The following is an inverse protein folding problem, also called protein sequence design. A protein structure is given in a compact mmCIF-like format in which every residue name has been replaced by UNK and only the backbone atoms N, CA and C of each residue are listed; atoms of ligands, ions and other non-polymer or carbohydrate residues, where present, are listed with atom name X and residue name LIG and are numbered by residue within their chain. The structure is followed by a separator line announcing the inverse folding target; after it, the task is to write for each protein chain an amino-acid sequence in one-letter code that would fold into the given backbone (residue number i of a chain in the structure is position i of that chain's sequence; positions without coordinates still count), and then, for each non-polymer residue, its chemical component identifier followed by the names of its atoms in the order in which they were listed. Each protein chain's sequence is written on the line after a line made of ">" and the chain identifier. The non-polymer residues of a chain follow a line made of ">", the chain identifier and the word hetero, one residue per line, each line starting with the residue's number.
data_IF_768292206649
#
_entry.id   IF_768292206649
#
_cell.length_a   1.000
_cell.length_b   1.000
_cell.length_c   1.000
_cell.angle_alpha   90.00
_cell.angle_beta   90.00
_cell.angle_gamma   90.00
#
_symmetry.space_group_name_H-M   'P 1'
#
loop_
_entity.id
_entity.type
_entity.pdbx_description
1 polymer ?
#
# COMPACT_ATOMS: atom_id res chain seq x y z
N UNK A 1 5.12 30.59 -20.81
CA UNK A 1 6.03 31.32 -19.60
C UNK A 1 7.14 30.36 -18.66
N UNK A 2 8.01 29.81 -19.57
CA UNK A 2 8.73 28.92 -18.65
C UNK A 2 9.64 29.41 -17.38
N UNK A 3 9.19 30.20 -16.60
CA UNK A 3 9.91 30.45 -15.48
C UNK A 3 9.73 28.89 -14.41
N UNK A 4 10.94 28.88 -13.79
CA UNK A 4 11.36 27.88 -12.81
C UNK A 4 10.30 28.09 -11.25
N UNK A 5 9.62 27.18 -11.52
CA UNK A 5 8.51 27.12 -10.21
C UNK A 5 9.48 26.00 -8.92
N UNK A 6 9.49 26.60 -7.90
CA UNK A 6 9.54 26.03 -6.77
C UNK A 6 8.89 25.75 -5.91
N UNK A 7 8.32 24.48 -6.18
CA UNK A 7 7.06 24.87 -4.81
C UNK A 7 7.25 23.92 -3.65
N UNK A 8 7.39 25.03 -2.44
CA UNK A 8 7.81 25.45 -1.22
C UNK A 8 6.80 24.18 -0.41
N UNK A 9 6.04 24.47 -0.69
CA UNK A 9 4.41 22.95 -0.64
C UNK A 9 4.57 21.87 -0.33
N UNK A 10 5.52 21.56 -1.58
CA UNK A 10 5.99 19.75 -1.47
C UNK A 10 7.11 19.58 -0.89
N UNK A 11 7.63 20.55 -0.28
CA UNK A 11 8.54 20.20 1.08
C UNK A 11 7.85 19.39 2.22
N UNK A 12 8.13 17.97 2.50
CA UNK A 12 7.37 17.77 3.53
C UNK A 12 7.96 17.74 4.46
N UNK A 13 7.27 18.24 5.78
CA UNK A 13 7.64 18.61 7.36
C UNK A 13 7.38 17.23 8.28
N UNK A 14 7.83 16.50 8.60
CA UNK A 14 7.71 15.26 9.81
C UNK A 14 8.09 15.64 11.27
N UNK A 15 7.14 16.38 12.13
CA UNK A 15 7.25 16.66 13.63
C UNK A 15 7.12 15.24 14.21
N UNK A 16 8.79 14.44 14.95
CA UNK A 16 8.51 13.77 15.93
C UNK A 16 8.79 14.16 17.00
N UNK A 17 7.73 14.24 17.85
CA UNK A 17 8.67 14.87 19.53
C UNK A 17 9.20 14.12 20.12
N UNK A 18 10.75 14.72 20.58
CA UNK A 18 11.91 14.09 21.23
C UNK A 18 12.94 14.79 20.70
N UNK A 19 14.19 15.10 21.44
CA UNK A 19 15.33 15.58 21.22
C UNK A 19 15.20 17.14 21.49
N UNK A 20 16.24 17.57 20.95
CA UNK A 20 16.26 19.48 20.72
C UNK A 20 15.35 19.45 19.28
N UNK A 21 15.70 20.92 19.44
CA UNK A 21 14.98 21.30 18.21
C UNK A 21 16.55 21.54 17.25
N UNK A 22 17.44 21.94 17.42
CA UNK A 22 19.25 21.83 17.32
C UNK A 22 19.04 20.84 16.30
N UNK A 23 18.37 19.40 16.71
CA UNK A 23 18.67 17.98 16.05
C UNK A 23 17.72 17.59 15.15
N UNK A 24 17.19 18.32 14.24
CA UNK A 24 16.48 18.18 13.26
C UNK A 24 17.63 18.05 12.06
N UNK A 25 17.08 17.08 11.02
CA UNK A 25 17.88 16.11 10.11
C UNK A 25 17.34 16.66 8.85
N UNK A 26 17.75 16.97 8.12
CA UNK A 26 17.15 16.83 6.90
C UNK A 26 17.28 15.25 5.91
N UNK A 27 16.35 14.75 5.52
CA UNK A 27 16.65 13.84 4.39
C UNK A 27 17.40 13.96 2.83
N UNK A 28 18.68 13.83 2.66
CA UNK A 28 18.80 14.16 1.81
C UNK A 28 18.59 13.50 0.40
N UNK A 29 18.11 13.92 -0.51
CA UNK A 29 18.16 13.47 -2.02
C UNK A 29 16.55 12.72 -1.90
N UNK A 30 15.83 12.79 -0.90
CA UNK A 30 14.27 12.18 -0.77
C UNK A 30 13.19 12.29 -0.33
N UNK A 31 12.59 11.88 -0.18
CA UNK A 31 11.16 12.36 0.72
C UNK A 31 10.91 11.20 1.92
N UNK A 32 10.13 11.82 2.95
CA UNK A 32 10.53 10.97 3.70
C UNK A 32 8.59 10.79 3.94
N UNK A 33 8.14 9.97 4.18
CA UNK A 33 6.52 9.70 4.70
C UNK A 33 5.95 8.71 6.12
N UNK A 34 5.60 9.92 6.67
CA UNK A 34 5.15 9.20 8.20
C UNK A 34 4.30 8.20 8.52
N UNK A 35 4.48 6.91 7.74
CA UNK A 35 4.42 5.74 7.86
C UNK A 35 4.57 4.42 8.62
N UNK A 36 3.83 3.31 9.08
CA UNK A 36 4.13 2.02 9.76
C UNK A 36 4.17 1.28 8.67
N UNK A 37 5.05 0.42 8.78
CA UNK A 37 4.63 -0.89 8.00
C UNK A 37 3.60 -1.83 8.42
N UNK A 38 2.83 -2.11 7.17
CA UNK A 38 1.64 -2.73 7.19
C UNK A 38 1.54 -4.26 8.18
N UNK A 39 2.62 -4.91 8.27
CA UNK A 39 2.86 -6.29 9.38
C UNK A 39 4.22 -5.58 9.38
N UNK A 40 4.62 -6.48 10.93
CA UNK A 40 5.66 -6.53 11.32
C UNK A 40 6.85 -7.84 10.75
N UNK A 41 6.49 -8.14 10.42
CA UNK A 41 6.97 -9.15 9.72
C UNK A 41 7.55 -8.82 8.32
N UNK A 42 7.37 -8.02 7.70
CA UNK A 42 7.58 -7.28 6.58
C UNK A 42 9.35 -6.76 6.75
N UNK A 43 9.92 -6.32 5.96
CA UNK A 43 11.40 -6.25 5.49
C UNK A 43 11.37 -4.87 6.73
N UNK A 44 12.31 -4.57 7.49
CA UNK A 44 12.45 -3.13 7.98
C UNK A 44 13.48 -2.26 7.20
N UNK A 45 14.05 -2.95 6.01
CA UNK A 45 15.45 -1.91 5.44
C UNK A 45 15.18 -2.78 3.89
N UNK A 46 15.30 -1.89 2.47
CA UNK A 46 14.81 -2.43 1.44
C UNK A 46 16.07 -1.98 0.67
N UNK A 47 17.03 -2.47 0.01
CA UNK A 47 17.96 -1.86 -0.90
C UNK A 47 17.76 -1.94 -2.21
N UNK A 48 17.37 -1.00 -3.26
CA UNK A 48 17.39 -0.96 -4.42
C UNK A 48 15.99 -1.07 -4.92
N UNK A 49 15.01 -0.14 -3.92
CA UNK A 49 13.61 -0.05 -4.21
C UNK A 49 12.86 -0.02 -5.26
N UNK A 50 12.35 -0.68 -6.29
CA UNK A 50 11.09 -0.69 -7.21
C UNK A 50 9.62 -0.78 -6.24
N UNK A 51 9.36 0.81 -6.65
CA UNK A 51 8.24 1.29 -5.74
C UNK A 51 6.99 1.20 -6.23
N UNK A 52 5.94 0.86 -6.21
CA UNK A 52 4.81 1.18 -6.37
C UNK A 52 3.84 1.47 -5.70
N UNK A 53 2.91 2.65 -6.36
CA UNK A 53 1.93 3.46 -5.79
C UNK A 53 0.85 2.96 -6.37
N UNK A 54 -0.07 3.10 -5.24
CA UNK A 54 -1.65 2.76 -6.20
C UNK A 54 -2.17 3.37 -5.30
N UNK A 55 -3.99 3.34 -6.22
CA UNK A 55 -4.62 4.23 -5.49
C UNK A 55 -6.09 3.36 -5.16
N UNK A 56 -5.92 1.98 -5.07
CA UNK A 56 -6.54 1.18 -4.94
C UNK A 56 -6.48 -0.13 -3.85
N UNK A 57 -7.89 -0.64 -3.30
CA UNK A 57 -7.20 -1.42 -2.09
C UNK A 57 -7.25 -2.54 -2.57
N UNK A 58 -6.25 -3.36 -1.63
CA UNK A 58 -6.28 -4.66 -2.03
C UNK A 58 -6.98 -5.62 -0.69
N UNK A 59 -8.06 -5.73 -1.15
CA UNK A 59 -9.07 -5.97 -0.14
C UNK A 59 -10.44 -7.49 -0.97
N UNK A 60 -10.97 -8.16 0.08
CA UNK A 60 -11.95 -9.01 -0.51
C UNK A 60 -12.47 -7.74 -1.27
N UNK A 61 -12.47 -8.48 -2.73
CA UNK A 61 -13.57 -7.98 -3.62
C UNK A 61 -15.06 -7.74 -3.37
N UNK A 62 -15.86 -6.50 -3.22
CA UNK A 62 -16.90 -6.42 -2.67
C UNK A 62 -17.61 -6.24 -3.96
N UNK A 63 -19.08 -6.97 -4.05
CA UNK A 63 -19.74 -6.82 -5.28
C UNK A 63 -20.38 -5.09 -5.54
N UNK A 64 -20.31 -4.80 -6.99
CA UNK A 64 -20.77 -3.47 -6.59
C UNK A 64 -22.47 -3.04 -5.99
N UNK A 65 -22.78 -1.48 -6.05
CA UNK A 65 -24.21 -1.53 -5.30
C UNK A 65 -25.07 -2.06 -6.52
N UNK A 66 -26.29 -2.79 -6.01
CA UNK A 66 -26.86 -3.44 -7.10
C UNK A 66 -26.63 -4.68 -7.94
N UNK A 67 -25.86 -5.39 -7.46
CA UNK A 67 -25.53 -6.73 -7.49
C UNK A 67 -26.13 -7.58 -6.59
N UNK A 68 -27.03 -8.21 -7.15
CA UNK A 68 -27.34 -9.06 -5.86
C UNK A 68 -27.36 -10.75 -6.35
N UNK A 69 -26.66 -11.42 -5.40
CA UNK A 69 -26.23 -12.64 -5.99
C UNK A 69 -27.51 -13.25 -4.83
N UNK A 70 -28.29 -14.03 -5.44
CA UNK A 70 -29.06 -15.00 -4.78
C UNK A 70 -28.29 -16.61 -5.20
N UNK A 71 -28.39 -17.01 -3.99
CA UNK A 71 -28.04 -18.10 -4.00
C UNK A 71 -28.84 -19.55 -3.47
N UNK A 72 -28.69 -20.33 -4.03
CA UNK A 72 -30.00 -21.03 -3.58
C UNK A 72 -28.72 -22.27 -2.87
N UNK A 73 -27.75 -22.89 -3.09
CA UNK A 73 -27.20 -23.90 -2.50
C UNK A 73 -25.97 -23.65 -1.32
N UNK A 74 -25.53 -23.72 -0.17
CA UNK A 74 -24.84 -23.54 0.41
C UNK A 74 -23.19 -23.90 -0.20
N UNK A 75 -23.14 -24.58 -1.31
CA UNK A 75 -21.92 -25.18 -1.83
C UNK A 75 -21.49 -23.80 -3.08
N UNK A 76 -22.49 -22.78 -3.84
CA UNK A 76 -22.42 -22.28 -4.19
C UNK A 76 -21.58 -20.95 -3.95
N UNK A 77 -22.49 -20.57 -2.39
CA UNK A 77 -21.40 -19.46 -1.27
C UNK A 77 -20.38 -19.88 -1.22
N UNK A 78 -19.60 -20.96 -0.95
CA UNK A 78 -18.15 -20.66 -0.40
C UNK A 78 -17.43 -20.59 -1.80
N UNK A 79 -17.92 -21.16 -3.39
CA UNK A 79 -17.15 -20.55 -4.79
C UNK A 79 -17.44 -19.03 -5.10
N UNK A 80 -18.16 -18.72 -4.83
CA UNK A 80 -18.35 -17.13 -5.12
C UNK A 80 -17.39 -16.60 -4.14
N UNK A 81 -17.15 -16.46 -2.55
CA UNK A 81 -16.11 -16.61 -1.87
C UNK A 81 -14.52 -16.79 -1.67
N UNK A 82 -14.21 -17.94 -2.61
CA UNK A 82 -13.22 -18.16 -2.63
C UNK A 82 -12.97 -17.28 -4.67
N UNK A 83 -13.87 -16.77 -5.27
CA UNK A 83 -13.77 -16.10 -6.45
C UNK A 83 -13.32 -14.54 -5.88
N UNK A 84 -14.40 -14.25 -5.09
CA UNK A 84 -13.62 -12.60 -4.75
C UNK A 84 -12.31 -12.65 -4.08
N UNK A 85 -11.56 -13.59 -3.27
CA UNK A 85 -10.23 -14.34 -2.74
C UNK A 85 -9.25 -14.12 -4.18
N UNK A 86 -9.53 -14.88 -4.69
CA UNK A 86 -8.89 -15.13 -6.04
C UNK A 86 -8.11 -13.71 -7.12
N UNK A 87 -9.44 -13.11 -7.32
CA UNK A 87 -9.33 -12.05 -7.65
C UNK A 87 -8.73 -11.22 -7.61
N UNK A 88 -8.52 -10.70 -5.96
CA UNK A 88 -7.61 -10.24 -5.06
C UNK A 88 -6.21 -11.06 -5.27
N UNK A 89 -5.85 -11.88 -4.90
CA UNK A 89 -4.80 -12.76 -4.87
C UNK A 89 -4.47 -12.09 -6.47
N UNK A 90 -4.79 -13.03 -7.55
CA UNK A 90 -4.20 -12.10 -8.98
C UNK A 90 -4.03 -10.99 -9.32
N UNK A 91 -4.34 -10.21 -8.42
CA UNK A 91 -3.32 -8.56 -8.47
C UNK A 91 -2.75 -8.65 -7.90
N UNK A 92 -2.64 -9.10 -6.59
CA UNK A 92 -1.38 -9.04 -5.35
C UNK A 92 0.05 -10.04 -6.78
N UNK A 93 -0.65 -10.81 -7.11
CA UNK A 93 0.43 -11.72 -7.83
C UNK A 93 1.17 -10.53 -8.96
N UNK A 94 0.13 -10.14 -10.14
CA UNK A 94 0.69 -9.23 -10.54
C UNK A 94 1.76 -8.12 -10.37
N UNK A 95 1.57 -7.46 -9.10
CA UNK A 95 2.40 -6.55 -8.35
C UNK A 95 3.63 -7.44 -8.31
N UNK A 96 3.76 -8.18 -7.56
CA UNK A 96 4.62 -9.14 -7.26
C UNK A 96 5.74 -9.36 -8.29
N UNK A 97 5.15 -10.17 -9.88
CA UNK A 97 5.66 -10.47 -11.25
C UNK A 97 6.09 -9.46 -11.75
N UNK A 98 5.74 -8.02 -11.57
CA UNK A 98 6.31 -6.81 -11.97
C UNK A 98 7.72 -6.88 -11.51
N UNK A 99 7.65 -7.26 -9.93
CA UNK A 99 9.57 -7.13 -9.52
C UNK A 99 9.30 -6.16 -8.56
N UNK A 100 8.16 -6.12 -7.80
CA UNK A 100 7.96 -4.61 -6.63
C UNK A 100 8.43 -4.93 -5.53
N UNK A 101 9.17 -4.66 -4.66
CA UNK A 101 9.76 -4.35 -3.29
C UNK A 101 9.48 -3.55 -2.54
N UNK A 102 8.96 -2.68 -2.61
CA UNK A 102 8.32 -1.75 -1.86
C UNK A 102 7.01 -0.83 -2.74
N UNK A 103 5.78 -0.99 -1.42
CA UNK A 103 4.42 -0.72 -1.93
C UNK A 103 3.28 -0.02 -1.05
N UNK A 104 3.02 1.17 -1.64
CA UNK A 104 2.59 2.25 -1.18
C UNK A 104 0.87 2.52 -1.28
N UNK A 105 0.20 2.10 -0.56
CA UNK A 105 -1.71 2.73 -1.00
C UNK A 105 -1.87 3.32 -0.21
N UNK A 106 -2.76 4.05 -1.18
CA UNK A 106 -3.85 5.05 -0.39
C UNK A 106 -4.76 4.60 0.37
N UNK A 107 -4.93 3.21 -0.08
CA UNK A 107 -6.18 2.39 0.45
C UNK A 107 -5.81 1.16 1.34
N UNK A 108 -6.79 0.95 1.92
CA UNK A 108 -6.52 -0.67 2.51
C UNK A 108 -6.10 -1.08 2.08
N UNK A 109 -5.01 -2.59 2.80
CA UNK A 109 -4.89 -3.55 2.86
C UNK A 109 -5.02 -4.60 3.87
N UNK A 110 -6.07 -5.77 3.28
CA UNK A 110 -6.95 -6.67 4.39
C UNK A 110 -5.85 -7.99 4.94
N UNK A 111 -5.85 -8.47 5.82
CA UNK A 111 -4.53 -9.47 6.45
C UNK A 111 -4.48 -10.54 5.65
N UNK A 112 -5.52 -10.99 4.58
CA UNK A 112 -4.81 -12.10 3.77
C UNK A 112 -3.96 -11.23 3.04
N UNK A 113 -4.49 -10.43 2.43
CA UNK A 113 -3.31 -9.68 1.13
C UNK A 113 -2.34 -9.03 2.17
N UNK A 114 -1.82 -8.86 2.92
CA UNK A 114 -0.59 -8.89 3.98
C UNK A 114 0.21 -10.01 4.03
N UNK A 115 -0.55 -11.06 3.70
CA UNK A 115 0.27 -12.32 3.86
C UNK A 115 1.17 -12.87 3.00
N UNK A 116 0.39 -12.65 1.68
CA UNK A 116 0.81 -12.67 0.74
C UNK A 116 2.23 -11.70 0.42
N UNK A 117 2.14 -10.35 0.65
CA UNK A 117 3.27 -9.62 0.64
C UNK A 117 4.39 -9.58 1.39
N UNK A 118 4.17 -10.34 2.52
CA UNK A 118 5.01 -10.82 3.64
C UNK A 118 5.44 -11.57 2.96
N UNK A 119 5.01 -12.90 2.92
CA UNK A 119 6.04 -14.22 2.42
C UNK A 119 6.52 -13.69 0.93
N UNK A 120 6.28 -13.01 -0.13
CA UNK A 120 6.72 -11.84 -1.36
C UNK A 120 8.41 -11.23 -0.92
N UNK A 121 8.32 -10.70 0.47
CA UNK A 121 9.38 -10.02 0.92
C UNK A 121 9.22 -8.35 0.88
N UNK A 122 7.84 -8.24 0.49
CA UNK A 122 7.49 -6.81 -0.16
C UNK A 122 7.34 -6.41 1.31
N UNK A 123 7.80 -4.81 1.29
CA UNK A 123 7.62 -3.95 2.33
C UNK A 123 6.24 -2.87 1.84
N UNK A 124 5.38 -3.07 2.46
CA UNK A 124 4.05 -2.03 2.18
C UNK A 124 3.48 -1.23 3.07
N UNK A 125 2.88 -0.04 2.82
CA UNK A 125 2.33 0.75 3.73
C UNK A 125 0.79 0.80 3.40
N UNK A 126 -0.07 1.04 3.81
CA UNK A 126 -1.59 1.42 3.96
C UNK A 126 -1.77 2.44 4.35
N UNK A 127 -2.71 2.96 3.53
CA UNK A 127 -3.47 4.63 3.81
C UNK A 127 -2.68 5.16 4.05
N UNK A 128 -1.66 5.92 3.19
CA UNK A 128 -1.07 7.15 2.43
C UNK A 128 -1.77 7.73 2.42
N UNK A 129 -0.94 9.09 2.85
CA UNK A 129 -2.22 10.31 1.90
C UNK A 129 -1.92 10.52 0.40
N UNK A 130 -2.88 10.92 0.13
CA UNK A 130 -2.92 11.03 -1.47
C UNK A 130 -1.52 12.25 -1.86
N UNK A 131 -1.36 13.11 -0.45
CA UNK A 131 -0.70 14.44 -0.80
C UNK A 131 0.62 14.29 -0.94
N UNK A 132 0.81 12.95 -0.22
CA UNK A 132 1.87 12.49 0.19
C UNK A 132 2.33 11.35 -1.54
#
# INVERSE_FOLDING_TARGET
>A
DGKAKYPVSQVNIIKSHGQSSSESVLVAGGYAIQMARASQEMPTWVTGAKIALLDFDLKKHRMSMGVNIVIDDPQELERVRQKEMDLTKDKIKKIIDAGTNVLFTTKGIDDFAMKYLVDAGILAARRVDKKD
#
